data_IF_780176371429
#
_entry.id   IF_780176371429
#
_cell.length_a   1.000
_cell.length_b   1.000
_cell.length_c   1.000
_cell.angle_alpha   90.00
_cell.angle_beta   90.00
_cell.angle_gamma   90.00
#
_symmetry.space_group_name_H-M   'P 1'
#
loop_
_entity.id
_entity.type
_entity.pdbx_description
1 polymer ?
#
# COMPACT_ATOMS: atom_id res chain seq x y z
N UNK A 1 -9.43 -9.24 7.09
CA UNK A 1 -10.00 -8.29 6.22
C UNK A 1 -10.88 -9.43 5.32
N UNK A 2 -11.95 -10.41 5.68
CA UNK A 2 -12.78 -11.00 4.56
C UNK A 2 -12.51 -11.64 3.47
N UNK A 3 -12.78 -12.19 2.59
CA UNK A 3 -12.48 -12.06 0.92
C UNK A 3 -12.38 -11.33 -0.30
N UNK A 4 -11.31 -11.64 -1.14
CA UNK A 4 -10.84 -10.04 -1.96
C UNK A 4 -12.10 -9.74 -2.53
N UNK A 5 -12.54 -10.67 -3.66
CA UNK A 5 -13.60 -10.61 -3.94
C UNK A 5 -15.45 -10.41 -3.77
N UNK A 6 -15.40 -9.55 -1.95
CA UNK A 6 -16.61 -9.61 -1.68
C UNK A 6 -16.98 -8.09 -2.24
N UNK A 7 -17.82 -8.41 -3.10
CA UNK A 7 -18.81 -6.38 -3.63
C UNK A 7 -19.69 -6.25 -2.54
N UNK A 8 -20.02 -7.25 -1.29
CA UNK A 8 -20.82 -6.26 -0.91
C UNK A 8 -20.06 -5.75 0.16
N UNK A 9 -18.99 -4.98 0.16
CA UNK A 9 -17.96 -4.38 1.16
C UNK A 9 -18.60 -2.54 1.13
N UNK A 10 -19.00 -2.13 1.88
CA UNK A 10 -18.72 -0.44 1.95
C UNK A 10 -17.33 0.19 1.20
N UNK A 11 -17.46 0.55 0.12
CA UNK A 11 -16.22 0.97 -0.68
C UNK A 11 -15.68 -0.03 -1.89
N UNK A 12 -16.40 -1.21 -1.97
CA UNK A 12 -16.33 -1.93 -2.79
C UNK A 12 -15.65 -3.47 -2.77
N UNK A 13 -14.92 -3.88 -3.71
CA UNK A 13 -13.76 -4.74 -3.58
C UNK A 13 -12.33 -4.35 -3.16
N UNK A 14 -11.38 -5.19 -3.21
CA UNK A 14 -10.43 -4.84 -2.27
C UNK A 14 -9.44 -4.48 -3.70
N UNK A 15 -8.67 -3.89 -3.92
CA UNK A 15 -8.02 -3.12 -5.27
C UNK A 15 -6.95 -2.92 -4.14
N UNK A 16 -5.18 -2.75 -5.50
CA UNK A 16 -4.42 -2.27 -4.92
C UNK A 16 -3.82 -1.03 -6.04
N UNK A 17 -2.82 -0.59 -5.85
CA UNK A 17 -2.05 0.85 -6.86
C UNK A 17 -0.67 0.68 -6.41
N UNK A 18 0.16 0.73 -7.77
CA UNK A 18 1.47 0.97 -7.53
C UNK A 18 2.02 1.85 -7.78
N UNK A 19 3.17 2.46 -7.03
CA UNK A 19 3.43 3.38 -6.43
C UNK A 19 5.30 3.59 -6.77
N UNK A 20 6.15 3.61 -8.24
CA UNK A 20 7.24 3.31 -8.51
C UNK A 20 8.19 4.45 -7.84
N UNK A 21 9.08 4.28 -7.39
CA UNK A 21 9.76 5.18 -6.91
C UNK A 21 11.11 5.91 -8.56
N UNK A 22 11.33 7.06 -8.28
CA UNK A 22 11.76 7.75 -9.77
C UNK A 22 13.59 7.65 -9.41
N UNK A 23 13.94 7.68 -7.86
CA UNK A 23 15.14 7.42 -7.41
C UNK A 23 16.11 6.12 -6.72
N UNK A 24 15.08 4.86 -6.69
CA UNK A 24 15.49 3.80 -6.37
C UNK A 24 14.30 2.52 -7.31
N UNK A 25 14.84 1.53 -7.28
CA UNK A 25 14.03 0.42 -7.81
C UNK A 25 13.28 0.16 -7.13
N UNK A 26 12.47 0.58 -5.73
CA UNK A 26 11.27 0.01 -5.15
C UNK A 26 10.06 0.48 -6.20
N UNK A 27 8.93 -0.32 -5.25
CA UNK A 27 7.50 0.00 -6.02
C UNK A 27 7.09 -0.28 -4.62
N UNK A 28 6.03 0.50 -3.90
CA UNK A 28 5.25 0.24 -3.26
C UNK A 28 3.88 0.23 -3.36
N UNK A 29 2.86 -0.58 -2.76
CA UNK A 29 1.80 -0.87 -3.35
C UNK A 29 0.83 -0.06 -1.89
N UNK A 30 -0.74 0.46 -2.18
CA UNK A 30 -1.24 0.21 -1.56
C UNK A 30 -2.40 -0.38 -1.47
N UNK A 31 -2.98 -0.83 -0.71
CA UNK A 31 -4.10 -2.45 -0.65
C UNK A 31 -5.32 -1.88 0.37
N UNK A 32 -6.50 -1.34 -0.45
CA UNK A 32 -7.86 -1.07 0.36
C UNK A 32 -8.69 -1.71 -0.53
N UNK A 33 -10.03 -1.17 0.11
CA UNK A 33 -11.41 -0.95 -1.02
C UNK A 33 -11.29 0.09 -2.03
N UNK A 34 -12.13 -0.49 -3.15
CA UNK A 34 -11.50 0.56 -4.21
C UNK A 34 -12.28 2.27 -3.97
N UNK A 35 -13.16 2.41 -4.07
CA UNK A 35 -13.61 4.54 -3.18
C UNK A 35 -12.22 4.29 -2.71
N UNK A 36 -11.47 3.46 -1.47
CA UNK A 36 -10.52 4.26 -1.00
C UNK A 36 -8.97 4.17 -1.52
N UNK A 37 -8.97 3.04 -2.67
CA UNK A 37 -7.70 3.40 -3.56
C UNK A 37 -7.77 4.10 -4.32
N UNK A 38 -9.03 4.71 -4.91
CA UNK A 38 -8.95 5.30 -5.83
C UNK A 38 -8.79 7.16 -5.54
N UNK A 39 -9.42 7.19 -4.49
CA UNK A 39 -9.22 8.19 -3.39
C UNK A 39 -8.09 8.45 -3.31
N UNK A 40 -7.52 8.00 -2.33
CA UNK A 40 -5.78 8.21 -2.35
C UNK A 40 -4.53 7.98 -3.38
N UNK A 41 -5.10 7.50 -4.52
CA UNK A 41 -3.79 7.90 -5.83
C UNK A 41 -4.15 9.33 -5.79
N UNK A 42 -5.18 10.07 -5.96
CA UNK A 42 -5.55 11.79 -6.20
C UNK A 42 -4.71 11.76 -5.37
N UNK A 43 -4.72 11.74 -3.96
CA UNK A 43 -4.67 12.66 -3.26
C UNK A 43 -2.72 12.64 -3.16
N UNK A 44 -2.26 11.47 -3.30
CA UNK A 44 -0.69 10.26 -3.53
C UNK A 44 -0.18 11.34 -4.84
N UNK A 45 -1.18 11.33 -5.69
CA UNK A 45 -0.11 11.88 -6.69
C UNK A 45 -0.12 13.16 -7.02
N UNK A 46 -0.85 14.02 -6.19
CA UNK A 46 -1.29 15.48 -6.08
C UNK A 46 0.01 15.61 -5.22
N UNK A 47 0.31 14.98 -4.32
CA UNK A 47 1.50 15.37 -3.16
C UNK A 47 2.83 14.60 -3.40
N UNK A 48 2.46 14.04 -3.78
CA UNK A 48 3.90 12.84 -4.31
C UNK A 48 4.64 12.68 -5.20
N UNK A 49 4.02 13.65 -6.69
CA UNK A 49 4.23 13.66 -7.79
C UNK A 49 5.52 13.45 -8.19
N UNK A 50 6.89 14.13 -7.80
CA UNK A 50 7.35 14.37 -8.28
C UNK A 50 8.65 13.25 -7.92
N UNK A 51 8.52 12.56 -6.90
CA UNK A 51 8.70 11.26 -6.12
C UNK A 51 8.55 9.72 -6.86
N UNK A 52 7.44 9.74 -7.87
CA UNK A 52 6.69 9.07 -8.33
C UNK A 52 7.12 8.87 -10.10
N UNK A 53 7.56 7.56 -10.37
CA UNK A 53 7.49 7.46 -11.73
C UNK A 53 6.56 7.05 -12.56
N UNK A 54 6.01 8.45 -13.61
CA UNK A 54 4.95 8.64 -14.35
C UNK A 54 3.36 8.51 -13.32
N UNK A 55 3.31 9.48 -12.44
CA UNK A 55 2.16 9.59 -11.76
C UNK A 55 0.90 9.52 -12.47
N UNK A 56 0.83 10.14 -13.78
CA UNK A 56 -0.05 10.10 -14.77
C UNK A 56 -0.77 9.06 -15.14
N UNK A 57 -0.42 7.65 -15.04
CA UNK A 57 -0.49 6.29 -15.08
C UNK A 57 -1.08 5.33 -13.69
N UNK A 58 -0.93 5.86 -12.35
CA UNK A 58 -1.00 5.51 -11.18
C UNK A 58 -2.95 5.60 -11.63
N UNK A 59 -3.23 3.90 -11.64
CA UNK A 59 -4.36 3.47 -11.08
C UNK A 59 -4.36 2.00 -10.97
N UNK A 60 -6.19 2.28 -10.03
CA UNK A 60 -6.60 1.16 -9.19
C UNK A 60 -6.10 -0.02 -9.95
N UNK A 61 -5.98 -1.32 -9.89
CA UNK A 61 -6.10 -2.82 -9.87
C UNK A 61 -6.99 -3.25 -9.21
N UNK A 62 -7.67 -4.34 -9.84
CA UNK A 62 -8.34 -5.34 -8.65
C UNK A 62 -7.39 -6.31 -7.60
N UNK A 63 -6.87 -6.46 -6.80
CA UNK A 63 -6.30 -7.54 -5.97
C UNK A 63 -6.38 -8.73 -6.27
N UNK A 64 -6.02 -9.91 -6.19
CA UNK A 64 -5.87 -11.50 -5.90
C UNK A 64 -5.33 -11.77 -5.68
N UNK A 65 -5.93 -12.99 -4.88
CA UNK A 65 -4.64 -13.95 -4.30
C UNK A 65 -3.34 -14.66 -5.02
N UNK A 66 -3.13 -14.52 -6.05
CA UNK A 66 -3.04 -15.23 -7.21
C UNK A 66 -1.31 -13.96 -7.89
N UNK A 67 -1.65 -12.94 -7.57
CA UNK A 67 -0.22 -11.88 -7.68
C UNK A 67 0.60 -11.94 -6.64
N UNK A 68 1.60 -11.69 -7.15
CA UNK A 68 2.93 -11.59 -6.89
C UNK A 68 3.27 -10.60 -6.23
N UNK A 69 2.38 -10.05 -5.87
CA UNK A 69 2.36 -8.83 -5.19
C UNK A 69 1.39 -7.90 -5.14
N UNK A 70 0.45 -7.25 -4.07
CA UNK A 70 1.13 -7.41 -3.13
C UNK A 70 1.02 -8.31 -1.77
N UNK A 71 1.81 -8.92 -1.15
CA UNK A 71 1.35 -9.82 -0.37
C UNK A 71 1.15 -10.21 1.36
N UNK A 72 0.65 -10.56 1.97
CA UNK A 72 0.69 -10.13 3.59
C UNK A 72 1.91 -9.71 4.23
N UNK A 73 2.88 -10.72 3.95
CA UNK A 73 4.33 -10.23 4.43
C UNK A 73 5.30 -9.19 3.89
N UNK A 74 5.00 -9.01 2.75
CA UNK A 74 5.15 -7.47 2.01
C UNK A 74 4.57 -6.00 3.00
N UNK A 75 3.79 -6.27 3.91
CA UNK A 75 3.14 -5.34 4.17
C UNK A 75 4.29 -4.36 5.54
N UNK A 76 4.32 -3.27 5.06
CA UNK A 76 5.40 -2.42 5.78
C UNK A 76 4.44 -1.37 7.22
N UNK A 77 3.02 -0.92 6.56
CA UNK A 77 2.51 0.64 7.50
C UNK A 77 1.23 -0.37 7.66
N UNK A 78 0.47 -0.10 8.25
CA UNK A 78 -1.14 -0.37 8.61
C UNK A 78 -1.73 1.05 8.74
N UNK A 79 -2.97 1.45 8.02
CA UNK A 79 -3.45 2.52 8.05
C UNK A 79 -4.83 2.36 8.72
N UNK A 80 -5.38 3.37 9.73
CA UNK A 80 -6.59 3.43 10.14
C UNK A 80 -7.41 1.83 10.35
N UNK A 81 -7.07 1.10 11.51
CA UNK A 81 -7.64 0.20 12.24
C UNK A 81 -7.20 -1.28 11.14
N UNK A 82 -6.51 -1.00 10.51
CA UNK A 82 -5.50 -1.76 9.46
C UNK A 82 -6.72 -2.25 8.44
N UNK A 83 -7.37 -0.89 7.60
CA UNK A 83 -8.43 -1.18 6.81
C UNK A 83 -7.41 -0.87 4.96
N UNK A 84 -6.49 0.02 5.18
CA UNK A 84 -5.19 0.14 4.15
C UNK A 84 -4.12 -0.33 5.20
N UNK A 85 -3.53 -1.01 3.75
CA UNK A 85 -2.21 -1.46 4.23
C UNK A 85 -1.31 -0.70 3.01
N UNK A 86 -0.15 -0.51 3.60
CA UNK A 86 1.05 0.02 2.60
C UNK A 86 2.14 -1.63 2.05
N UNK A 87 2.40 -1.55 1.15
CA UNK A 87 3.59 -2.59 1.30
C UNK A 87 4.60 -2.27 0.22
N UNK A 88 5.91 -2.94 0.63
CA UNK A 88 7.10 -3.07 -0.48
C UNK A 88 7.16 -4.52 -1.20
N UNK A 89 7.32 -4.09 -3.05
CA UNK A 89 7.56 -5.06 -3.45
C UNK A 89 8.72 -5.96 -3.06
N UNK A 90 9.10 -7.40 -2.81
CA UNK A 90 9.76 -7.96 -2.69
C UNK A 90 10.33 -7.61 -1.30
N UNK A 91 9.59 -7.24 -0.53
CA UNK A 91 9.80 -7.29 0.68
C UNK A 91 9.39 -8.57 1.63
N UNK A 92 9.94 -9.35 2.84
CA UNK A 92 9.67 -10.34 2.98
C UNK A 92 9.77 -10.41 4.81
N UNK A 93 8.79 -10.11 4.97
CA UNK A 93 8.60 -9.69 7.22
C UNK A 93 8.18 -11.40 7.39
N UNK A 94 9.39 -12.03 7.48
CA UNK A 94 9.61 -13.42 8.14
C UNK A 94 9.40 -13.63 9.83
N UNK A 95 9.28 -12.25 10.26
CA UNK A 95 9.25 -11.82 12.05
C UNK A 95 7.29 -11.87 11.95
N UNK A 96 6.86 -11.31 11.08
CA UNK A 96 5.69 -11.67 10.54
C UNK A 96 4.58 -12.80 10.44
N UNK A 97 5.06 -14.40 10.70
CA UNK A 97 5.17 -15.66 10.39
C UNK A 97 5.65 -16.01 11.87
N UNK A 98 6.15 -15.29 12.62
CA UNK A 98 6.11 -15.79 13.68
C UNK A 98 5.61 -15.71 14.98
N UNK A 99 5.57 -16.33 16.14
CA UNK A 99 4.85 -15.97 17.16
C UNK A 99 5.00 -14.46 17.80
N UNK A 100 3.87 -14.18 18.16
CA UNK A 100 3.23 -12.64 18.54
C UNK A 100 4.83 -11.87 19.10
N UNK A 101 5.07 -10.79 19.40
CA UNK A 101 6.45 -9.92 19.74
C UNK A 101 7.60 -9.92 19.05
N UNK A 102 7.53 -11.27 18.33
CA UNK A 102 8.73 -11.01 17.42
C UNK A 102 8.93 -9.76 16.46
N UNK A 103 10.20 -9.32 16.43
CA UNK A 103 10.11 -7.91 15.80
C UNK A 103 10.13 -8.62 14.22
N UNK A 104 9.70 -7.14 13.37
CA UNK A 104 9.50 -7.29 12.05
C UNK A 104 11.03 -7.27 11.44
N UNK A 105 10.87 -8.15 10.57
CA UNK A 105 12.10 -8.38 9.98
C UNK A 105 13.14 -6.59 8.69
N UNK A 106 14.05 -6.23 9.33
CA UNK A 106 14.68 -4.95 8.79
C UNK A 106 13.99 -4.52 7.10
N UNK A 107 13.41 -2.91 7.11
CA UNK A 107 13.20 -3.28 5.53
C UNK A 107 14.52 -3.10 4.49
N UNK A 108 14.41 -3.76 3.43
CA UNK A 108 15.47 -3.59 3.04
C UNK A 108 16.22 -2.37 2.57
N UNK A 109 17.41 -2.28 2.24
CA UNK A 109 18.55 -1.36 1.59
C UNK A 109 18.75 -1.79 0.54
N UNK A 110 19.25 -0.86 -0.74
CA UNK A 110 18.76 0.82 -0.86
C UNK A 110 17.08 0.77 -0.54
N UNK A 111 16.55 1.71 0.04
CA UNK A 111 15.23 1.94 0.13
C UNK A 111 14.77 3.93 -0.11
N UNK A 112 14.34 3.94 -1.13
CA UNK A 112 13.61 5.58 -1.04
C UNK A 112 12.70 5.75 -0.30
N UNK A 113 13.62 6.27 1.04
CA UNK A 113 12.98 7.02 2.19
C UNK A 113 11.67 8.08 2.21
N UNK A 114 12.22 8.51 1.32
CA UNK A 114 11.44 10.26 0.66
C UNK A 114 10.18 10.18 0.03
N UNK A 115 10.31 8.74 -1.10
CA UNK A 115 8.62 8.44 -1.20
C UNK A 115 7.95 7.30 -0.18
N UNK A 116 8.14 6.72 0.61
CA UNK A 116 8.10 6.50 1.70
C UNK A 116 7.38 6.58 2.35
N UNK A 117 8.34 8.06 2.88
CA UNK A 117 7.82 9.22 4.43
C UNK A 117 6.41 10.33 3.42
N UNK A 118 6.62 10.18 1.84
CA UNK A 118 5.17 10.80 1.30
C UNK A 118 4.32 10.23 1.03
N UNK A 119 4.46 8.89 0.90
CA UNK A 119 3.16 7.97 1.20
C UNK A 119 2.34 7.58 2.10
N UNK A 120 3.42 7.62 3.49
CA UNK A 120 3.17 7.28 4.64
C UNK A 120 2.67 8.78 5.28
N UNK A 121 2.80 9.83 5.13
CA UNK A 121 2.08 11.00 5.79
C UNK A 121 1.02 11.40 4.71
N UNK A 122 1.07 11.23 3.59
CA UNK A 122 -0.43 11.48 2.76
C UNK A 122 -1.67 10.16 2.92
N UNK A 123 -1.32 9.10 3.09
CA UNK A 123 -1.95 8.14 3.71
C UNK A 123 -2.77 8.51 5.15
N UNK A 124 -1.66 8.89 6.00
CA UNK A 124 -2.18 9.31 7.35
C UNK A 124 -3.19 9.35 7.37
N UNK A 125 -3.10 11.13 6.60
CA UNK A 125 -3.95 12.16 6.63
C UNK A 125 -4.67 11.86 5.56
N UNK A 126 -5.04 11.77 4.52
CA UNK A 126 -5.90 11.55 3.47
C UNK A 126 -7.13 10.17 3.53
N UNK A 127 -6.38 9.09 4.15
CA UNK A 127 -7.38 8.00 4.55
C UNK A 127 -9.06 8.66 5.40
N UNK A 128 -10.09 8.06 4.41
CA UNK A 128 -10.95 8.77 4.61
C UNK A 128 -11.40 8.30 5.89
N UNK A 129 -12.38 9.31 7.06
CA UNK A 129 -13.14 8.96 8.35
C UNK A 129 -14.48 8.09 8.02
N UNK A 130 -14.77 6.80 8.19
CA UNK A 130 -15.77 6.27 8.11
C UNK A 130 -16.36 6.71 9.26
N UNK A 131 -17.49 7.54 9.30
CA UNK A 131 -18.51 7.83 10.57
C UNK A 131 -19.35 6.58 10.83
#
# INVERSE_FOLDING_TARGET
YGRFDNTSRPGGVMMTAAFSSTTQNNTFRLVADNSTVTSLIEDIVANCSSLLNSPSTIAATNYDDSLTAPKPEQVIQYYRASTVALTLDGYNNTGALEAEGTPDTPLPTPLDTNLLDCLNFTTGEAVPLVD
#
